data_IF_207243050040
#
_entry.id   IF_207243050040
#
_cell.length_a   1.000
_cell.length_b   1.000
_cell.length_c   1.000
_cell.angle_alpha   90.00
_cell.angle_beta   90.00
_cell.angle_gamma   90.00
#
_symmetry.space_group_name_H-M   'P 1'
#
loop_
_entity.id
_entity.type
_entity.pdbx_description
1 polymer ?
#
# COMPACT_ATOMS: atom_id res chain seq x y z
N UNK A 1 4.55 14.05 30.58
CA UNK A 1 5.26 14.52 29.62
C UNK A 1 4.30 14.52 28.40
N UNK A 2 4.26 15.86 27.68
CA UNK A 2 3.24 15.48 26.00
C UNK A 2 4.59 15.12 25.31
N UNK A 3 5.17 14.37 24.62
CA UNK A 3 6.38 13.56 23.88
C UNK A 3 6.35 14.29 22.73
N UNK A 4 7.55 14.65 21.46
CA UNK A 4 7.27 15.11 20.42
C UNK A 4 6.65 14.84 19.64
N UNK A 5 5.73 15.08 19.28
CA UNK A 5 5.01 14.59 17.89
C UNK A 5 5.59 14.05 16.75
N UNK A 6 5.80 13.14 15.83
CA UNK A 6 6.13 12.78 15.08
C UNK A 6 5.94 11.69 13.85
N UNK A 7 5.44 12.15 12.84
CA UNK A 7 4.83 11.91 11.73
C UNK A 7 6.26 11.03 11.08
N UNK A 8 6.06 9.47 10.61
CA UNK A 8 6.46 9.00 9.64
C UNK A 8 5.83 8.62 8.25
N UNK A 9 6.79 9.31 7.36
CA UNK A 9 5.85 8.59 6.34
C UNK A 9 6.16 7.52 5.71
N UNK A 10 6.28 6.14 5.21
CA UNK A 10 6.11 4.90 3.86
C UNK A 10 6.56 5.60 3.29
N UNK A 11 7.41 4.96 2.38
CA UNK A 11 7.81 5.03 0.83
C UNK A 11 7.08 4.84 -0.23
N UNK A 12 5.38 5.00 -0.12
CA UNK A 12 4.47 4.94 -1.13
C UNK A 12 4.59 5.86 -2.37
N UNK A 13 3.99 5.81 -3.37
CA UNK A 13 4.09 6.59 -4.02
C UNK A 13 3.68 8.17 -3.64
N UNK A 14 2.93 8.52 -3.33
CA UNK A 14 2.08 9.55 -3.04
C UNK A 14 2.96 10.46 -1.54
N UNK A 15 3.46 9.52 -0.94
CA UNK A 15 5.04 9.82 -0.35
C UNK A 15 5.80 10.39 -0.87
N UNK A 16 6.07 10.06 -1.94
CA UNK A 16 7.73 10.89 -2.72
C UNK A 16 7.36 11.93 -3.46
N UNK A 17 6.23 12.21 -3.65
CA UNK A 17 5.29 13.75 -4.52
C UNK A 17 6.34 14.88 -4.31
N UNK A 18 6.80 14.78 -2.71
CA UNK A 18 7.55 16.21 -2.96
C UNK A 18 8.92 16.53 -2.84
N UNK A 19 9.49 15.04 -3.17
CA UNK A 19 11.17 14.50 -3.68
C UNK A 19 11.83 16.09 -2.36
N UNK A 20 11.51 15.63 -1.08
CA UNK A 20 11.89 16.18 0.31
C UNK A 20 12.67 14.65 0.32
N UNK A 21 13.22 14.09 -0.03
CA UNK A 21 13.88 12.19 0.40
C UNK A 21 15.03 12.23 1.39
N UNK A 22 15.93 13.36 1.55
CA UNK A 22 16.74 13.81 3.12
C UNK A 22 16.17 13.41 4.22
N UNK A 23 14.65 13.88 4.27
CA UNK A 23 14.17 13.27 5.86
C UNK A 23 13.61 11.74 5.85
N UNK A 24 14.50 11.15 4.77
CA UNK A 24 13.82 9.59 4.69
C UNK A 24 12.25 9.26 4.53
N UNK A 25 12.32 7.83 4.89
CA UNK A 25 10.70 6.85 4.97
C UNK A 25 11.56 5.84 5.64
N UNK A 26 10.08 5.76 6.47
CA UNK A 26 9.65 4.23 7.47
C UNK A 26 8.68 3.86 7.60
N UNK A 27 8.89 2.14 7.81
CA UNK A 27 6.97 2.15 8.27
C UNK A 27 7.08 0.94 6.87
N UNK A 28 7.68 0.68 5.95
CA UNK A 28 7.49 -0.83 5.10
C UNK A 28 6.54 -1.88 5.89
N UNK A 29 6.88 -1.82 7.47
CA UNK A 29 6.78 -3.17 7.92
C UNK A 29 5.47 -2.96 8.59
N UNK A 30 4.87 -3.95 8.84
CA UNK A 30 3.15 -4.67 9.04
C UNK A 30 2.65 -4.43 10.21
N UNK A 31 3.36 -3.96 11.34
CA UNK A 31 3.69 -3.65 12.92
C UNK A 31 4.74 -2.32 13.10
N UNK A 32 4.48 -2.17 14.28
CA UNK A 32 5.07 -0.68 14.90
C UNK A 32 6.79 -1.41 15.16
N UNK A 33 6.35 -2.94 15.79
CA UNK A 33 8.00 -3.30 15.91
C UNK A 33 8.86 -3.75 14.74
N UNK A 34 8.16 -4.04 13.10
CA UNK A 34 8.52 -3.96 11.99
C UNK A 34 8.66 -2.87 11.69
N UNK A 35 8.62 -1.45 11.82
CA UNK A 35 8.86 -0.43 11.87
C UNK A 35 10.29 0.24 12.38
N UNK A 36 10.06 -0.31 13.82
CA UNK A 36 11.08 -0.50 14.68
C UNK A 36 12.08 -1.07 14.26
N UNK A 37 12.23 -2.27 13.67
CA UNK A 37 13.27 -3.01 13.00
C UNK A 37 13.95 -1.92 11.85
N UNK A 38 13.20 -1.60 10.91
CA UNK A 38 13.29 -0.93 9.83
C UNK A 38 14.35 0.22 10.49
N UNK A 39 13.64 0.95 11.44
CA UNK A 39 14.58 2.02 12.19
C UNK A 39 16.19 2.06 12.07
N UNK A 40 16.23 0.63 13.14
CA UNK A 40 17.64 0.08 13.54
C UNK A 40 18.53 -0.10 12.51
N UNK A 41 17.91 -0.59 11.53
CA UNK A 41 18.54 -0.92 9.93
C UNK A 41 18.99 0.23 9.15
N UNK A 42 18.28 1.43 9.19
CA UNK A 42 18.75 2.47 8.52
C UNK A 42 19.47 3.38 9.74
N UNK A 43 19.27 3.25 10.76
CA UNK A 43 20.47 4.07 11.86
C UNK A 43 22.17 3.05 11.93
N UNK A 44 22.21 2.47 10.84
CA UNK A 44 23.04 1.46 11.34
C UNK A 44 23.70 1.00 12.48
N UNK A 45 22.77 0.48 13.65
CA UNK A 45 22.99 0.03 14.82
C UNK A 45 23.69 -1.42 14.65
N UNK A 46 24.82 -1.64 15.57
CA UNK A 46 25.04 -2.64 15.37
C UNK A 46 24.76 -3.92 16.12
N UNK A 47 23.72 -3.90 16.74
CA UNK A 47 22.80 -5.03 17.72
C UNK A 47 20.98 -4.60 17.86
N UNK A 48 20.24 -5.14 17.87
CA UNK A 48 18.98 -5.24 17.57
C UNK A 48 18.57 -5.81 19.03
N UNK A 49 17.61 -5.74 19.84
CA UNK A 49 17.31 -6.87 20.78
C UNK A 49 15.77 -6.78 20.78
N UNK A 50 15.51 -7.43 20.49
CA UNK A 50 13.95 -8.19 20.49
C UNK A 50 13.55 -8.54 22.05
N UNK A 51 12.05 -7.91 22.42
CA UNK A 51 11.87 -7.92 23.81
C UNK A 51 10.59 -7.86 23.70
N UNK A 52 9.64 -8.88 24.34
CA UNK A 52 7.98 -8.47 24.26
C UNK A 52 7.66 -8.63 22.99
N UNK A 53 8.27 -9.11 22.02
CA UNK A 53 7.82 -9.43 20.79
C UNK A 53 7.51 -11.15 20.88
N UNK A 54 6.16 -11.17 21.45
CA UNK A 54 5.63 -12.52 21.44
C UNK A 54 5.32 -13.58 19.84
N UNK A 55 4.58 -12.48 19.47
CA UNK A 55 4.05 -13.16 18.48
C UNK A 55 3.13 -14.16 18.60
N UNK A 56 2.53 -14.39 19.72
CA UNK A 56 1.68 -15.58 19.76
C UNK A 56 1.13 -15.27 20.87
N UNK A 57 -0.17 -16.28 21.56
CA UNK A 57 -0.60 -16.05 22.64
C UNK A 57 -0.03 -16.48 23.70
N UNK A 58 -0.16 -16.08 24.98
CA UNK A 58 0.41 -16.59 26.58
C UNK A 58 0.54 -17.77 26.50
N UNK A 59 0.48 -18.58 27.29
CA UNK A 59 0.10 -19.78 27.36
C UNK A 59 -1.69 -19.78 28.48
N UNK A 60 -2.09 -18.88 29.01
CA UNK A 60 -3.26 -18.32 29.62
C UNK A 60 -4.19 -17.88 28.55
N UNK A 61 -3.66 -17.85 26.99
CA UNK A 61 -5.15 -17.21 26.41
C UNK A 61 -4.53 -15.84 26.21
N UNK A 62 -3.42 -14.75 26.10
CA UNK A 62 -3.97 -13.67 26.68
C UNK A 62 -3.14 -13.10 25.04
N UNK A 63 -3.66 -12.17 24.71
CA UNK A 63 -2.93 -11.50 23.61
C UNK A 63 -2.18 -10.33 23.86
N UNK A 64 -2.17 -9.59 24.99
CA UNK A 64 -1.38 -8.39 24.88
C UNK A 64 -0.95 -8.32 26.55
N UNK A 65 0.03 -7.72 26.73
CA UNK A 65 0.48 -7.88 28.47
C UNK A 65 -0.67 -7.39 29.09
N UNK A 66 -0.30 -7.75 30.28
CA UNK A 66 -1.28 -7.54 31.22
C UNK A 66 -1.79 -5.56 31.76
N UNK A 67 -2.49 -5.55 31.85
CA UNK A 67 -3.08 -3.72 32.01
C UNK A 67 -2.90 -2.78 30.74
N UNK A 68 -2.78 -3.43 29.18
CA UNK A 68 -2.89 -2.77 28.18
C UNK A 68 -4.54 -2.01 28.33
N UNK A 69 -4.78 -0.64 27.69
CA UNK A 69 -5.51 0.27 27.83
C UNK A 69 -6.86 -0.76 27.31
N UNK A 70 -6.73 -1.51 25.89
CA UNK A 70 -8.05 -2.61 25.48
C UNK A 70 -8.42 -3.57 26.25
N UNK A 71 -7.06 -4.04 27.05
CA UNK A 71 -7.70 -5.61 27.92
C UNK A 71 -6.43 -6.52 27.37
N UNK A 72 -6.30 -7.61 28.41
CA UNK A 72 -5.32 -8.60 27.92
C UNK A 72 -5.95 -9.68 26.73
N UNK A 73 -7.05 -9.92 26.23
CA UNK A 73 -7.80 -10.68 26.13
C UNK A 73 -8.77 -9.67 24.75
N UNK A 74 -8.01 -8.64 24.07
CA UNK A 74 -8.42 -8.56 23.03
C UNK A 74 -8.75 -9.17 21.73
N UNK A 75 -7.60 -9.84 21.51
CA UNK A 75 -8.18 -11.19 20.43
C UNK A 75 -8.25 -12.38 21.16
N UNK A 76 -9.24 -13.00 20.91
CA UNK A 76 -9.29 -14.53 21.47
C UNK A 76 -8.73 -15.54 20.28
N UNK A 77 -7.99 -16.31 20.87
CA UNK A 77 -7.57 -17.60 20.09
C UNK A 77 -9.16 -18.06 19.57
N UNK A 78 -8.74 -18.87 18.15
CA UNK A 78 -9.89 -19.24 17.51
C UNK A 78 -10.28 -21.13 17.64
N UNK A 79 -11.27 -21.14 17.46
CA UNK A 79 -12.03 -22.75 17.93
C UNK A 79 -10.71 -23.47 16.87
N UNK A 80 -10.76 -24.64 17.59
CA UNK A 80 -9.18 -25.47 17.75
C UNK A 80 -9.22 -25.78 15.96
N UNK A 81 -10.03 -26.13 14.85
CA UNK A 81 -9.88 -26.40 13.29
C UNK A 81 -9.09 -25.03 12.61
N UNK A 82 -9.14 -23.92 13.72
CA UNK A 82 -9.00 -22.51 12.62
C UNK A 82 -7.80 -22.05 13.38
N UNK A 83 -7.14 -22.88 14.25
CA UNK A 83 -5.70 -22.02 14.96
C UNK A 83 -4.47 -22.15 14.22
N UNK A 84 -3.97 -21.57 14.50
CA UNK A 84 -2.26 -21.44 13.53
C UNK A 84 -1.32 -21.43 14.79
N UNK A 85 -0.04 -22.38 14.42
CA UNK A 85 0.89 -22.26 14.97
C UNK A 85 1.88 -22.35 14.08
N UNK A 86 3.22 -21.60 15.42
CA UNK A 86 4.58 -21.54 14.55
C UNK A 86 5.33 -21.34 15.62
N UNK A 87 6.47 -21.71 14.91
CA UNK A 87 7.76 -21.94 16.04
C UNK A 87 8.04 -21.63 17.50
N UNK A 88 8.20 -22.69 18.72
CA UNK A 88 7.95 -21.54 19.90
C UNK A 88 10.07 -21.10 19.68
N UNK A 89 10.03 -20.32 20.59
CA UNK A 89 11.35 -20.01 20.91
C UNK A 89 11.93 -21.42 21.82
N UNK A 90 13.10 -21.53 21.36
CA UNK A 90 13.74 -22.59 21.44
C UNK A 90 13.80 -23.51 20.55
N UNK A 91 13.16 -23.55 19.58
CA UNK A 91 13.00 -24.75 19.21
C UNK A 91 12.02 -26.19 19.31
N UNK A 92 11.92 -26.04 20.37
CA UNK A 92 11.25 -27.39 21.29
C UNK A 92 9.64 -27.26 21.43
N UNK A 93 9.06 -27.17 19.91
CA UNK A 93 7.68 -27.27 20.31
C UNK A 93 7.00 -25.87 19.27
N UNK A 94 5.32 -25.54 19.66
CA UNK A 94 5.24 -24.83 19.00
C UNK A 94 4.05 -23.62 19.85
N UNK A 95 3.96 -22.43 19.34
CA UNK A 95 2.97 -21.62 20.34
C UNK A 95 1.78 -21.15 19.20
N UNK A 96 0.63 -21.05 19.87
CA UNK A 96 -0.55 -20.35 19.16
C UNK A 96 -0.11 -19.01 18.37
N UNK A 97 -0.97 -19.10 17.59
CA UNK A 97 -1.06 -17.59 16.83
C UNK A 97 -1.90 -17.07 15.93
N UNK A 98 -2.02 -16.04 15.46
CA UNK A 98 -3.25 -15.33 14.70
C UNK A 98 -2.82 -14.97 13.27
N UNK A 99 -3.44 -15.12 12.00
CA UNK A 99 -2.84 -14.60 10.77
C UNK A 99 -1.85 -13.53 11.00
N UNK A 100 -2.89 -12.52 11.83
CA UNK A 100 -1.46 -11.01 11.16
C UNK A 100 -0.16 -11.34 11.89
N UNK A 101 -0.18 -11.94 13.49
CA UNK A 101 1.03 -12.24 13.70
C UNK A 101 2.19 -12.69 13.11
N UNK A 102 1.73 -13.95 12.70
CA UNK A 102 2.39 -14.75 11.83
C UNK A 102 2.78 -14.00 10.14
N UNK A 103 2.17 -13.26 10.09
CA UNK A 103 2.70 -11.94 8.75
C UNK A 103 3.65 -11.32 9.44
N UNK A 104 3.57 -10.75 10.89
CA UNK A 104 4.78 -9.99 11.30
C UNK A 104 5.81 -10.76 11.86
N UNK A 105 5.82 -11.82 11.95
CA UNK A 105 7.11 -12.66 12.13
C UNK A 105 7.60 -12.75 10.61
N UNK A 106 6.89 -13.31 9.87
CA UNK A 106 7.28 -13.12 8.07
C UNK A 106 8.45 -12.38 7.88
N UNK A 107 7.52 -11.16 8.23
CA UNK A 107 8.04 -9.38 8.00
C UNK A 107 9.87 -9.60 8.80
N UNK A 108 9.88 -9.79 10.07
CA UNK A 108 11.01 -9.87 10.31
C UNK A 108 11.72 -10.27 9.70
N UNK A 109 11.48 -12.24 9.59
CA UNK A 109 12.57 -12.99 8.83
C UNK A 109 13.12 -12.31 7.82
N UNK A 110 12.81 -11.82 7.03
CA UNK A 110 12.40 -11.71 5.31
C UNK A 110 13.32 -9.79 5.73
N UNK A 111 12.94 -9.05 6.80
CA UNK A 111 13.67 -8.17 6.79
C UNK A 111 15.68 -8.28 7.30
N UNK A 112 15.13 -9.07 8.20
CA UNK A 112 16.86 -9.49 8.93
C UNK A 112 17.34 -10.26 8.07
N UNK A 113 17.36 -11.32 6.65
CA UNK A 113 17.71 -11.97 5.99
C UNK A 113 18.00 -10.88 5.33
N UNK A 114 17.89 -9.67 4.86
CA UNK A 114 17.55 -8.55 3.88
C UNK A 114 18.58 -7.48 4.08
N UNK A 115 19.02 -7.31 5.37
CA UNK A 115 20.04 -6.60 6.39
C UNK A 115 21.10 -6.39 5.76
N UNK A 116 21.52 -5.26 4.91
CA UNK A 116 22.82 -5.23 3.77
C UNK A 116 23.78 -5.35 4.62
N UNK A 117 24.06 -5.77 6.01
CA UNK A 117 25.26 -5.58 6.67
C UNK A 117 25.19 -6.34 7.58
N UNK A 118 26.18 -6.61 8.61
CA UNK A 118 26.54 -7.53 9.93
C UNK A 118 25.72 -6.83 11.18
N UNK A 119 24.18 -7.34 11.36
CA UNK A 119 23.77 -6.79 12.58
C UNK A 119 23.43 -7.96 13.19
N UNK A 120 24.22 -7.79 14.80
CA UNK A 120 23.59 -8.54 15.32
C UNK A 120 22.12 -8.75 16.14
N UNK A 121 20.93 -9.38 15.57
CA UNK A 121 19.42 -9.19 15.98
C UNK A 121 19.63 -10.46 17.40
N UNK A 122 18.71 -9.88 18.10
CA UNK A 122 18.81 -11.06 19.52
C UNK A 122 17.33 -11.35 20.20
N UNK A 123 16.85 -12.58 20.20
CA UNK A 123 15.44 -12.69 20.50
C UNK A 123 15.33 -13.36 21.90
N UNK A 124 14.91 -11.95 22.65
CA UNK A 124 14.95 -12.33 24.42
C UNK A 124 13.64 -12.18 24.63
N UNK A 125 12.55 -12.80 23.89
CA UNK A 125 11.41 -13.30 24.22
C UNK A 125 11.23 -14.44 24.13
N UNK A 126 11.58 -15.20 25.48
CA UNK A 126 11.59 -16.34 25.64
C UNK A 126 10.09 -17.36 25.54
N UNK A 127 8.97 -16.75 25.69
CA UNK A 127 7.57 -17.02 26.18
C UNK A 127 7.14 -17.64 24.64
N UNK A 128 7.47 -16.48 23.66
CA UNK A 128 7.07 -16.42 22.07
C UNK A 128 7.31 -17.08 21.33
N UNK A 129 7.24 -16.68 19.89
CA UNK A 129 7.46 -17.26 18.68
C UNK A 129 9.60 -17.03 18.48
N UNK A 130 9.34 -18.38 17.90
CA UNK A 130 11.16 -18.47 16.91
C UNK A 130 11.25 -17.32 15.98
N UNK A 131 12.00 -16.65 15.87
CA UNK A 131 12.01 -15.56 14.78
C UNK A 131 13.53 -15.70 14.24
N UNK A 132 13.86 -16.48 13.00
CA UNK A 132 14.65 -16.88 12.26
C UNK A 132 15.26 -15.86 11.87
N UNK A 133 16.92 -16.26 11.68
CA UNK A 133 17.96 -15.06 11.37
C UNK A 133 18.30 -14.34 12.70
N UNK A 134 17.50 -14.46 14.20
CA UNK A 134 18.02 -13.72 15.41
C UNK A 134 18.99 -14.93 16.52
N UNK A 135 19.79 -14.42 17.23
CA UNK A 135 20.06 -15.44 18.25
C UNK A 135 19.31 -14.97 19.07
N UNK A 136 18.79 -16.56 19.92
CA UNK A 136 18.43 -16.63 21.06
C UNK A 136 19.36 -16.27 22.29
N UNK A 137 18.53 -15.42 23.54
CA UNK A 137 19.46 -15.10 24.28
C UNK A 137 18.22 -14.79 25.17
N UNK A 138 18.13 -15.34 26.81
CA UNK A 138 17.34 -14.44 28.04
C UNK A 138 17.95 -12.93 28.17
N UNK A 139 16.59 -12.23 28.17
CA UNK A 139 16.57 -11.02 28.40
C UNK A 139 17.57 -10.40 29.62
N UNK A 140 17.92 -11.41 30.56
CA UNK A 140 18.57 -11.31 32.00
C UNK A 140 20.04 -11.24 31.80
N UNK A 141 20.74 -12.32 30.29
CA UNK A 141 21.93 -12.61 29.99
C UNK A 141 22.52 -11.49 28.64
N UNK A 142 21.42 -10.49 28.28
CA UNK A 142 21.56 -9.89 27.00
C UNK A 142 22.26 -8.44 28.47
N UNK A 143 21.13 -8.55 29.24
CA UNK A 143 21.46 -7.24 30.12
C UNK A 143 22.67 -7.19 30.76
N UNK A 144 23.05 -8.11 31.16
CA UNK A 144 24.64 -8.91 31.90
C UNK A 144 25.75 -8.37 30.54
N UNK A 145 25.61 -8.23 29.38
CA UNK A 145 26.45 -7.94 28.91
C UNK A 145 26.56 -6.91 27.53
N UNK A 146 25.60 -5.81 28.28
CA UNK A 146 25.42 -4.25 28.09
C UNK A 146 26.65 -3.55 28.40
N UNK A 147 27.89 -2.91 27.79
CA UNK A 147 28.44 -2.23 28.75
C UNK A 147 28.21 -0.96 29.11
N UNK A 148 28.01 -1.15 30.32
CA UNK A 148 27.49 0.09 31.54
C UNK A 148 28.75 1.11 31.87
N UNK A 149 30.23 0.68 30.96
CA UNK A 149 31.32 1.75 31.95
C UNK A 149 31.10 3.23 31.16
N UNK A 150 30.02 3.32 30.08
CA UNK A 150 29.94 4.61 29.69
C UNK A 150 28.57 5.20 29.37
N UNK A 151 28.27 6.32 30.11
CA UNK A 151 26.75 7.00 29.47
C UNK A 151 26.80 6.87 28.32
N UNK A 152 25.36 6.21 27.57
CA UNK A 152 25.05 6.21 26.30
C UNK A 152 24.80 8.06 26.36
N UNK A 153 25.11 8.24 25.35
CA UNK A 153 25.31 10.20 24.99
C UNK A 153 23.77 10.34 24.30
N UNK A 154 23.24 11.35 24.15
CA UNK A 154 21.83 11.52 24.25
C UNK A 154 22.17 11.32 22.64
N UNK A 155 21.17 11.12 21.98
CA UNK A 155 20.61 11.33 20.45
C UNK A 155 19.92 12.68 20.07
N UNK A 156 20.73 13.88 19.67
CA UNK A 156 20.55 15.01 19.70
C UNK A 156 19.83 14.92 18.24
N UNK A 157 18.76 15.12 17.90
CA UNK A 157 18.14 15.52 16.46
C UNK A 157 18.44 16.99 16.50
N UNK A 158 18.91 17.10 15.19
CA UNK A 158 18.42 18.69 14.44
C UNK A 158 17.59 18.79 13.59
N UNK A 159 17.00 19.77 14.42
CA UNK A 159 15.47 20.22 13.48
C UNK A 159 16.16 20.57 12.36
N UNK A 160 15.31 20.86 10.93
CA UNK A 160 15.44 22.08 9.99
C UNK A 160 15.43 22.98 10.50
N UNK A 161 16.44 23.78 9.76
CA UNK A 161 16.56 25.71 10.18
C UNK A 161 15.01 26.39 9.86
N UNK A 162 15.05 27.43 9.82
CA UNK A 162 13.88 28.08 9.44
C UNK A 162 13.46 28.81 8.01
N UNK A 163 14.74 28.57 7.39
CA UNK A 163 15.02 28.50 6.06
C UNK A 163 15.20 27.39 5.21
N UNK A 164 15.23 26.28 5.56
CA UNK A 164 15.08 25.16 5.07
C UNK A 164 13.64 24.59 4.87
N UNK A 165 13.04 24.85 6.51
CA UNK A 165 11.76 24.81 6.54
C UNK A 165 10.96 25.86 5.02
N UNK A 166 11.34 26.84 5.46
CA UNK A 166 10.72 27.68 3.77
C UNK A 166 10.88 27.30 2.86
N UNK A 167 12.07 27.14 2.23
CA UNK A 167 12.35 26.29 1.39
C UNK A 167 11.71 25.03 0.85
N UNK A 168 11.24 23.81 1.75
CA UNK A 168 10.61 22.85 1.67
C UNK A 168 9.37 23.20 1.28
N UNK A 169 8.65 24.33 2.27
CA UNK A 169 6.90 24.42 1.93
C UNK A 169 6.98 25.18 0.79
N UNK A 170 8.14 26.27 -0.09
CA UNK A 170 8.05 26.37 -1.43
C UNK A 170 7.94 25.32 -2.53
N UNK A 171 8.89 24.20 -2.20
CA UNK A 171 8.45 23.43 -2.91
C UNK A 171 7.23 22.22 -3.03
N UNK A 172 7.09 22.05 -2.10
CA UNK A 172 5.96 21.39 -1.53
C UNK A 172 4.74 22.11 -2.07
N UNK A 173 4.53 23.50 -2.30
CA UNK A 173 3.84 24.12 -2.74
C UNK A 173 3.57 24.41 -4.13
N UNK A 174 4.58 24.52 -4.97
CA UNK A 174 4.32 24.46 -6.49
C UNK A 174 4.83 23.19 -6.82
N UNK A 175 5.07 22.57 -6.00
CA UNK A 175 4.59 20.82 -7.06
C UNK A 175 3.03 20.32 -6.58
N UNK A 176 2.57 20.97 -5.51
CA UNK A 176 0.88 20.70 -5.49
C UNK A 176 0.07 21.69 -6.60
N UNK A 177 0.76 22.89 -6.92
CA UNK A 177 0.39 23.66 -7.96
C UNK A 177 0.57 22.86 -9.51
N UNK A 178 1.22 22.34 -9.64
CA UNK A 178 1.78 21.71 -10.86
C UNK A 178 0.25 20.18 -10.87
N UNK A 179 0.90 19.86 -9.67
CA UNK A 179 -0.36 18.45 -9.99
C UNK A 179 -1.73 18.84 -10.36
N UNK A 180 -2.09 19.94 -9.28
CA UNK A 180 -3.82 20.39 -9.31
C UNK A 180 -4.00 21.08 -11.37
N UNK A 181 -2.66 21.52 -11.54
CA UNK A 181 -2.90 21.73 -12.63
C UNK A 181 -2.97 20.97 -13.89
N UNK A 182 -1.71 19.62 -13.60
CA UNK A 182 -2.18 18.83 -14.33
C UNK A 182 -3.33 17.34 -14.70
N UNK A 183 -3.99 17.67 -13.28
CA UNK A 183 -4.87 16.96 -12.76
C UNK A 183 -6.19 17.73 -13.58
N UNK A 184 -6.41 19.00 -13.77
CA UNK A 184 -7.31 19.82 -14.26
C UNK A 184 -6.75 19.57 -15.89
N UNK A 185 -6.07 19.35 -16.52
CA UNK A 185 -5.66 19.74 -17.81
C UNK A 185 -6.31 18.33 -18.25
N UNK A 186 -6.07 16.86 -17.92
CA UNK A 186 -6.45 15.47 -17.79
C UNK A 186 -7.61 15.31 -17.54
N UNK A 187 -8.30 16.35 -16.57
CA UNK A 187 -9.52 15.75 -16.29
C UNK A 187 -10.84 16.39 -17.26
N UNK A 188 -10.08 17.87 -17.57
CA UNK A 188 -10.89 18.07 -19.48
C UNK A 188 -10.98 17.15 -20.46
N UNK A 189 -9.87 16.52 -20.74
CA UNK A 189 -9.55 15.60 -21.67
C UNK A 189 -10.19 14.39 -20.83
N UNK A 190 -10.57 13.90 -20.05
CA UNK A 190 -11.46 12.66 -20.10
C UNK A 190 -12.96 13.18 -19.91
N UNK A 191 -13.42 14.43 -19.52
CA UNK A 191 -14.69 15.41 -19.74
C UNK A 191 -15.47 15.19 -20.90
N UNK A 192 -14.17 15.54 -22.17
CA UNK A 192 -14.53 15.81 -23.22
C UNK A 192 -14.72 14.61 -23.87
N UNK A 193 -14.13 13.55 -23.52
CA UNK A 193 -14.06 12.17 -24.08
C UNK A 193 -15.73 11.07 -23.58
N UNK A 194 -16.06 11.61 -22.28
CA UNK A 194 -16.95 11.62 -21.20
C UNK A 194 -18.41 12.00 -22.35
N UNK A 195 -18.25 13.04 -22.71
CA UNK A 195 -19.96 13.89 -23.11
C UNK A 195 -19.82 13.33 -24.79
N UNK A 196 -18.89 12.76 -25.18
CA UNK A 196 -19.03 12.38 -26.60
C UNK A 196 -19.81 11.18 -26.74
N UNK A 197 -19.20 10.15 -25.47
CA UNK A 197 -19.67 8.72 -25.51
C UNK A 197 -21.00 8.79 -24.91
N UNK A 198 -21.53 9.57 -23.89
CA UNK A 198 -22.77 9.57 -23.51
C UNK A 198 -23.84 10.04 -24.53
N UNK A 199 -23.40 11.37 -25.54
CA UNK A 199 -24.05 11.90 -26.49
C UNK A 199 -24.55 10.73 -27.64
N UNK A 200 -23.07 9.84 -27.77
CA UNK A 200 -23.57 8.51 -28.94
C UNK A 200 -24.17 7.46 -27.90
N UNK A 201 -24.34 7.59 -26.90
CA UNK A 201 -25.37 6.08 -26.44
C UNK A 201 -26.60 6.79 -26.04
N UNK A 202 -26.92 8.19 -26.24
CA UNK A 202 -28.29 8.75 -26.21
C UNK A 202 -29.23 8.31 -27.89
N UNK A 203 -28.03 8.72 -28.86
CA UNK A 203 -28.39 8.41 -30.19
C UNK A 203 -28.72 6.97 -30.19
N UNK A 204 -27.68 5.83 -30.05
CA UNK A 204 -28.24 4.38 -29.30
C UNK A 204 -29.54 4.18 -28.65
N UNK A 205 -29.41 4.48 -28.09
CA UNK A 205 -31.06 4.48 -27.35
C UNK A 205 -32.34 5.42 -28.22
N UNK A 206 -32.10 6.04 -28.40
CA UNK A 206 -33.05 6.96 -29.59
C UNK A 206 -33.18 5.83 -30.66
N UNK A 207 -32.36 5.51 -31.60
CA UNK A 207 -32.52 4.52 -32.49
C UNK A 207 -32.93 3.20 -31.94
N UNK A 208 -32.25 2.78 -31.25
CA UNK A 208 -33.46 1.38 -30.17
C UNK A 208 -34.74 1.16 -30.63
N UNK A 209 -35.07 2.47 -29.69
CA UNK A 209 -36.81 2.45 -29.57
C UNK A 209 -37.22 2.62 -30.57
N UNK A 210 -36.65 3.19 -31.70
CA UNK A 210 -37.22 2.92 -33.26
C UNK A 210 -37.13 1.81 -34.19
N UNK A 211 -36.58 0.61 -33.52
CA UNK A 211 -36.09 -0.46 -34.51
C UNK A 211 -35.36 0.05 -35.76
N UNK A 212 -34.64 1.19 -35.45
CA UNK A 212 -33.36 1.64 -36.08
C UNK A 212 -31.96 1.47 -36.54
N UNK A 213 -31.63 0.34 -35.81
CA UNK A 213 -29.84 0.40 -35.33
C UNK A 213 -29.05 -0.15 -36.57
N UNK A 214 -29.64 -0.20 -37.51
CA UNK A 214 -28.95 -0.47 -38.93
C UNK A 214 -28.40 0.88 -39.28
N UNK A 215 -28.93 2.05 -38.56
CA UNK A 215 -28.77 3.30 -39.49
C UNK A 215 -27.82 4.25 -38.40
N UNK A 216 -26.73 3.05 -37.38
CA UNK A 216 -25.87 3.59 -36.64
C UNK A 216 -24.40 3.53 -37.29
N UNK A 217 -23.64 5.30 -37.28
CA UNK A 217 -23.10 5.60 -37.57
C UNK A 217 -21.46 4.62 -36.96
N UNK A 218 -21.15 3.63 -37.47
CA UNK A 218 -20.34 3.21 -37.41
C UNK A 218 -18.78 3.44 -37.52
N UNK A 219 -18.82 4.63 -38.07
CA UNK A 219 -17.55 5.49 -38.48
C UNK A 219 -17.48 6.11 -36.94
N UNK A 220 -18.43 6.55 -36.39
CA UNK A 220 -18.32 7.21 -34.94
C UNK A 220 -18.03 6.23 -33.75
N UNK A 221 -18.59 5.13 -33.89
CA UNK A 221 -18.13 4.00 -32.98
C UNK A 221 -16.55 3.80 -32.74
N UNK A 222 -15.83 4.04 -33.94
CA UNK A 222 -14.45 3.35 -34.25
C UNK A 222 -13.56 4.67 -34.16
N UNK A 223 -14.41 6.19 -34.05
CA UNK A 223 -13.54 7.11 -33.61
C UNK A 223 -13.55 7.33 -31.98
N UNK A 224 -14.56 6.86 -31.49
CA UNK A 224 -14.91 6.97 -30.22
C UNK A 224 -14.15 5.88 -29.47
N UNK A 225 -13.98 4.65 -29.90
CA UNK A 225 -13.31 3.79 -29.46
C UNK A 225 -11.69 3.84 -29.33
N UNK A 226 -11.43 4.89 -30.29
CA UNK A 226 -9.90 5.40 -30.20
C UNK A 226 -9.59 6.14 -29.42
N UNK A 227 -10.47 7.35 -29.36
CA UNK A 227 -10.45 8.05 -28.32
C UNK A 227 -10.45 7.51 -26.86
N UNK A 228 -11.24 6.67 -26.68
CA UNK A 228 -11.12 5.75 -25.05
C UNK A 228 -9.62 5.41 -25.18
N UNK A 229 -9.04 5.05 -26.35
CA UNK A 229 -7.96 4.54 -26.14
C UNK A 229 -6.72 5.46 -26.01
N UNK A 230 -7.14 6.28 -26.09
CA UNK A 230 -6.00 7.46 -26.45
C UNK A 230 -5.81 7.90 -24.80
N UNK A 231 -7.25 7.61 -24.06
CA UNK A 231 -7.60 7.96 -22.53
C UNK A 231 -6.67 7.35 -22.01
N UNK A 232 -6.99 5.48 -22.39
CA UNK A 232 -6.69 4.52 -21.75
C UNK A 232 -4.81 4.80 -21.71
N UNK A 233 -4.25 5.63 -22.91
CA UNK A 233 -2.56 5.67 -22.33
C UNK A 233 -2.34 6.56 -21.04
N UNK A 234 -2.95 7.60 -20.48
CA UNK A 234 -2.76 7.90 -19.47
C UNK A 234 -1.90 6.78 -18.04
N UNK A 235 -2.61 5.94 -18.29
CA UNK A 235 -2.21 4.92 -17.18
C UNK A 235 -0.68 4.17 -17.59
N UNK A 236 0.12 4.81 -18.82
CA UNK A 236 1.09 4.61 -18.88
C UNK A 236 2.39 5.92 -18.87
N UNK A 237 1.44 6.85 -18.69
CA UNK A 237 2.15 8.10 -18.76
C UNK A 237 2.82 8.03 -17.01
N UNK A 238 4.06 7.82 -16.63
CA UNK A 238 4.83 7.90 -15.31
C UNK A 238 4.45 9.09 -14.51
N UNK A 239 3.67 10.41 -14.82
CA UNK A 239 3.17 11.36 -14.11
C UNK A 239 2.21 11.24 -13.93
N UNK A 240 1.01 10.92 -14.18
CA UNK A 240 -0.07 10.35 -14.27
C UNK A 240 -0.22 9.06 -12.57
N UNK A 241 0.66 8.44 -13.41
CA UNK A 241 0.72 6.90 -12.71
C UNK A 241 1.45 7.52 -11.18
N UNK A 242 2.47 8.19 -10.88
CA UNK A 242 2.96 8.58 -9.68
C UNK A 242 1.64 9.67 -9.14
N UNK A 243 1.13 10.18 -9.54
CA UNK A 243 0.04 11.03 -9.00
C UNK A 243 -1.20 10.70 -8.45
N UNK A 244 -1.76 10.03 -9.80
CA UNK A 244 -2.80 9.62 -9.23
C UNK A 244 -3.21 8.03 -9.10
N UNK A 245 -2.25 7.69 -9.07
CA UNK A 245 -2.71 5.72 -9.36
C UNK A 245 -3.01 5.48 -7.82
N UNK A 246 -2.70 5.64 -6.58
CA UNK A 246 -3.18 4.97 -5.53
C UNK A 246 -4.51 5.42 -4.82
N UNK A 247 -4.88 6.52 -6.06
CA UNK A 247 -6.08 7.28 -5.55
C UNK A 247 -7.00 6.54 -6.33
N UNK A 248 -7.01 6.23 -7.37
CA UNK A 248 -7.83 5.37 -8.23
C UNK A 248 -7.86 3.90 -9.04
N UNK A 249 -6.38 3.66 -8.17
CA UNK A 249 -6.32 1.97 -8.83
C UNK A 249 -7.50 1.07 -8.43
N UNK A 250 -8.28 1.06 -7.35
CA UNK A 250 -8.99 -0.02 -6.56
C UNK A 250 -10.21 0.05 -7.55
N UNK A 251 -10.93 0.95 -7.90
CA UNK A 251 -11.82 1.31 -8.91
C UNK A 251 -11.98 1.12 -9.99
N UNK A 252 -10.82 1.81 -11.00
CA UNK A 252 -10.48 1.69 -11.91
C UNK A 252 -10.04 -0.22 -12.62
N UNK A 253 -9.02 -0.82 -11.74
CA UNK A 253 -9.12 -1.99 -11.42
C UNK A 253 -10.21 -2.86 -12.16
N UNK A 254 -11.15 -2.73 -10.56
CA UNK A 254 -12.23 -3.17 -10.94
C UNK A 254 -13.85 -3.49 -12.26
N UNK A 255 -13.07 -2.53 -12.70
CA UNK A 255 -14.12 -1.64 -13.67
C UNK A 255 -13.57 -2.32 -15.47
N UNK A 256 -11.47 -2.00 -15.35
CA UNK A 256 -11.19 -2.99 -16.27
C UNK A 256 -11.29 -4.54 -16.47
N UNK A 257 -11.19 -5.36 -15.10
CA UNK A 257 -11.58 -6.49 -15.09
C UNK A 257 -13.18 -7.18 -16.15
N UNK A 258 -13.95 -5.99 -15.64
CA UNK A 258 -15.07 -6.11 -16.69
C UNK A 258 -14.80 -6.11 -18.02
N UNK A 259 -14.67 -4.91 -18.46
CA UNK A 259 -13.79 -4.58 -19.83
C UNK A 259 -13.14 -5.61 -20.20
N UNK A 260 -12.21 -6.27 -19.84
CA UNK A 260 -11.09 -7.42 -20.37
C UNK A 260 -12.49 -8.34 -20.62
N UNK A 261 -13.68 -8.68 -20.28
CA UNK A 261 -14.25 -9.95 -20.65
C UNK A 261 -14.60 -9.75 -21.75
N UNK A 262 -15.40 -8.20 -22.25
CA UNK A 262 -16.41 -7.66 -23.61
C UNK A 262 -14.88 -8.09 -24.56
N UNK A 263 -13.46 -7.35 -24.49
CA UNK A 263 -12.33 -7.40 -25.31
C UNK A 263 -12.30 -9.09 -25.59
N UNK A 264 -12.52 -10.18 -24.57
CA UNK A 264 -12.05 -11.57 -24.71
C UNK A 264 -13.16 -11.81 -25.31
N UNK A 265 -14.42 -11.27 -25.92
CA UNK A 265 -15.18 -11.68 -26.21
C UNK A 265 -15.02 -12.69 -28.07
N UNK A 266 -15.03 -13.70 -28.42
CA UNK A 266 -14.88 -13.95 -29.76
C UNK A 266 -15.95 -13.49 -30.86
N UNK A 267 -15.87 -13.05 -31.61
CA UNK A 267 -16.56 -13.06 -32.39
C UNK A 267 -16.32 -13.57 -34.09
N UNK A 268 -17.15 -13.66 -34.90
CA UNK A 268 -17.47 -14.72 -35.92
C UNK A 268 -17.64 -14.30 -37.48
N UNK A 269 -18.19 -12.85 -37.01
CA UNK A 269 -18.90 -11.64 -37.87
C UNK A 269 -19.17 -10.45 -37.92
N UNK A 270 -18.86 -9.83 -38.57
CA UNK A 270 -18.88 -8.46 -38.27
C UNK A 270 -20.00 -8.00 -37.48
N UNK A 271 -21.24 -8.29 -37.40
CA UNK A 271 -22.43 -7.83 -36.74
C UNK A 271 -22.00 -8.20 -35.13
N UNK A 272 -21.30 -9.23 -34.91
CA UNK A 272 -21.17 -9.80 -33.70
C UNK A 272 -20.15 -8.79 -32.98
N UNK A 273 -18.53 -8.43 -34.00
CA UNK A 273 -18.03 -7.52 -33.90
C UNK A 273 -18.40 -5.83 -33.19
N UNK A 274 -19.55 -5.63 -34.56
CA UNK A 274 -19.76 -4.05 -33.96
C UNK A 274 -20.28 -3.96 -32.90
N UNK A 275 -21.39 -5.38 -31.91
CA UNK A 275 -22.45 -5.02 -31.39
C UNK A 275 -21.21 -5.39 -29.49
N UNK A 276 -19.98 -6.10 -30.22
CA UNK A 276 -19.03 -6.31 -29.13
C UNK A 276 -17.98 -4.52 -28.94
N UNK A 277 -18.47 -3.83 -29.86
CA UNK A 277 -17.69 -2.37 -29.71
C UNK A 277 -18.70 -1.33 -28.93
N UNK A 278 -19.95 -1.56 -29.60
CA UNK A 278 -20.93 -1.06 -28.42
C UNK A 278 -20.59 -1.14 -27.06
N UNK A 279 -20.52 -2.71 -27.15
CA UNK A 279 -20.67 -2.84 -25.59
C UNK A 279 -19.68 -2.35 -24.76
N UNK A 280 -18.17 -2.55 -25.69
CA UNK A 280 -17.01 -1.54 -25.34
C UNK A 280 -17.31 -0.46 -24.87
N UNK A 281 -17.97 0.32 -25.90
CA UNK A 281 -18.46 2.21 -25.36
C UNK A 281 -19.27 2.08 -24.26
N UNK A 282 -20.29 1.41 -24.11
CA UNK A 282 -21.59 1.64 -22.76
C UNK A 282 -20.69 0.62 -21.29
N UNK A 283 -19.42 -0.20 -22.01
CA UNK A 283 -18.60 0.12 -20.31
C UNK A 283 -17.75 1.04 -20.16
N UNK A 284 -17.30 1.93 -21.33
CA UNK A 284 -16.24 3.40 -20.70
C UNK A 284 -17.64 4.27 -20.71
N UNK A 285 -18.75 4.42 -20.61
CA UNK A 285 -19.55 5.28 -20.51
C UNK A 285 -18.87 5.88 -18.53
N UNK A 286 -18.97 4.72 -18.01
CA UNK A 286 -19.31 4.48 -16.33
C UNK A 286 -17.75 4.60 -15.77
N UNK A 287 -17.03 4.11 -16.89
CA UNK A 287 -15.32 4.25 -16.31
C UNK A 287 -14.83 5.59 -16.87
N UNK A 288 -15.10 6.68 -17.77
CA UNK A 288 -14.55 7.74 -17.87
C UNK A 288 -15.52 8.98 -17.23
N UNK A 289 -16.89 8.24 -17.05
CA UNK A 289 -17.40 9.51 -15.64
C UNK A 289 -16.54 9.16 -13.89
N UNK A 290 -16.15 7.74 -13.95
CA UNK A 290 -15.56 7.60 -12.60
C UNK A 290 -14.10 8.53 -12.39
N UNK A 291 -13.37 8.48 -13.87
CA UNK A 291 -12.11 8.85 -14.14
C UNK A 291 -11.82 10.22 -13.61
N UNK A 292 -13.45 10.68 -14.54
CA UNK A 292 -13.14 12.80 -13.91
C UNK A 292 -13.91 12.84 -13.23
N UNK A 293 -14.61 12.24 -12.33
CA UNK A 293 -15.28 12.20 -10.89
C UNK A 293 -13.98 12.79 -9.48
#
# INVERSE_FOLDING_TARGET
>A
QKGVKQFSFRPFGYTNLFDLHQYGYVGIGMSAANMAYELVVHSRFKRCVFIGQDLSFSQSGNSHASGAIYGDKEIKPKKDKDKIFIEKYGGNGEVETTLVWKLFLEFFEKDIFNTPYKLEVINATEGGARIKGTKEMPFKEVCEKIDKSKPKPPINLVYPTQSEQAKNLKIARQKCEEIIKYANEKKTQVEEAFLKVAEFLEEVEKLHEKNKLEELDFNKLEHLSAEIDNIKELFDDKRFNSYFMDAIQSYIFHQELHIAEIVCKKTSNEDELRAKQLEYIYAHKYWLFSLAG
#
